data_IF_009785188483
#
_entry.id   IF_009785188483
#
_cell.length_a   1.000
_cell.length_b   1.000
_cell.length_c   1.000
_cell.angle_alpha   90.00
_cell.angle_beta   90.00
_cell.angle_gamma   90.00
#
_symmetry.space_group_name_H-M   'P 1'
#
loop_
_entity.id
_entity.type
_entity.pdbx_description
1 polymer ?
#
# COMPACT_ATOMS: atom_id res chain seq x y z
N UNK A 1 -4.06 -20.30 13.24
CA UNK A 1 -4.22 -19.99 14.68
C UNK A 1 -5.96 -20.09 14.90
N UNK A 2 -6.05 -20.78 15.71
CA UNK A 2 -7.48 -21.27 16.32
C UNK A 2 -7.70 -20.02 17.30
N UNK A 3 -8.39 -19.03 16.81
CA UNK A 3 -9.35 -18.02 18.07
C UNK A 3 -9.85 -18.91 18.18
N UNK A 4 -9.43 -19.40 19.39
CA UNK A 4 -10.95 -20.01 20.99
C UNK A 4 -11.71 -18.92 21.21
N UNK A 5 -13.02 -18.90 19.81
CA UNK A 5 -14.03 -18.17 20.82
C UNK A 5 -15.08 -19.07 21.96
N UNK A 6 -14.45 -18.87 23.36
CA UNK A 6 -15.20 -19.99 24.09
C UNK A 6 -16.79 -19.71 24.30
N UNK A 7 -16.70 -18.16 24.54
CA UNK A 7 -18.30 -17.93 24.35
C UNK A 7 -18.99 -17.37 23.71
N UNK A 8 -20.05 -17.27 23.07
CA UNK A 8 -20.98 -16.48 22.30
C UNK A 8 -21.10 -15.42 22.77
N UNK A 9 -20.99 -14.99 24.81
CA UNK A 9 -21.47 -13.77 25.16
C UNK A 9 -20.24 -13.29 24.87
N UNK A 10 -18.83 -13.63 24.69
CA UNK A 10 -17.56 -12.61 24.66
C UNK A 10 -17.75 -11.88 23.25
N UNK A 11 -18.53 -12.33 22.61
CA UNK A 11 -18.19 -11.65 21.16
C UNK A 11 -20.21 -10.81 20.76
N UNK A 12 -21.00 -10.98 21.63
CA UNK A 12 -22.01 -10.44 22.01
C UNK A 12 -22.73 -10.82 21.02
N UNK A 13 -22.96 -11.75 20.24
CA UNK A 13 -23.94 -12.33 19.43
C UNK A 13 -25.00 -13.55 20.60
N UNK A 14 -26.31 -13.59 20.16
CA UNK A 14 -27.20 -14.81 20.44
C UNK A 14 -26.81 -16.17 20.47
N UNK A 15 -26.96 -16.87 21.70
CA UNK A 15 -26.25 -18.07 22.00
C UNK A 15 -26.22 -19.54 21.01
N UNK A 16 -27.33 -19.20 19.88
CA UNK A 16 -27.39 -20.27 19.12
C UNK A 16 -26.97 -19.74 17.96
N UNK A 17 -26.10 -18.59 17.53
CA UNK A 17 -25.62 -18.13 16.66
C UNK A 17 -24.23 -19.22 16.18
N UNK A 18 -24.38 -19.23 14.75
CA UNK A 18 -23.17 -19.75 14.32
C UNK A 18 -22.34 -19.22 13.67
N UNK A 19 -21.17 -19.16 14.32
CA UNK A 19 -19.62 -18.50 14.19
C UNK A 19 -18.65 -19.58 12.90
N UNK A 20 -18.79 -18.96 11.99
CA UNK A 20 -17.76 -19.69 10.96
C UNK A 20 -16.71 -18.44 10.15
N UNK A 21 -15.21 -18.83 10.54
CA UNK A 21 -14.26 -18.33 10.18
C UNK A 21 -13.97 -18.86 8.75
N UNK A 22 -13.56 -17.62 7.59
CA UNK A 22 -13.04 -18.04 6.23
C UNK A 22 -11.54 -18.81 6.65
N UNK A 23 -11.35 -19.41 5.44
CA UNK A 23 -9.81 -19.88 5.71
C UNK A 23 -8.89 -19.10 5.40
N UNK A 24 -7.61 -19.22 5.05
CA UNK A 24 -6.34 -18.62 5.21
C UNK A 24 -5.24 -19.39 4.39
N UNK A 25 -4.40 -18.72 3.85
CA UNK A 25 -3.25 -19.26 3.11
C UNK A 25 -2.46 -19.60 3.97
N UNK A 26 -1.51 -18.71 4.57
CA UNK A 26 -0.79 -18.97 5.93
C UNK A 26 -1.12 -18.35 6.73
N UNK A 27 0.23 -18.13 7.73
CA UNK A 27 0.02 -17.43 9.20
C UNK A 27 0.33 -16.21 8.87
N UNK A 28 0.54 -15.69 7.51
CA UNK A 28 1.06 -13.98 6.89
C UNK A 28 0.60 -13.95 6.40
N UNK A 29 -0.86 -14.60 5.54
CA UNK A 29 -2.27 -14.29 4.67
C UNK A 29 -3.24 -14.79 5.01
N UNK A 30 -4.19 -13.87 5.51
CA UNK A 30 -5.23 -13.94 6.37
C UNK A 30 -6.52 -14.68 5.23
N UNK A 31 -7.42 -14.74 6.02
CA UNK A 31 -8.91 -15.25 5.63
C UNK A 31 -9.69 -13.42 4.59
N UNK A 32 -9.00 -12.76 5.00
CA UNK A 32 -9.01 -11.10 4.38
C UNK A 32 -8.49 -11.49 3.21
N UNK A 33 -7.46 -11.55 2.91
CA UNK A 33 -7.26 -11.90 1.74
C UNK A 33 -7.72 -13.05 0.48
N UNK A 34 -8.09 -13.86 1.33
CA UNK A 34 -8.57 -15.21 0.35
C UNK A 34 -10.21 -14.93 0.07
N UNK A 35 -11.11 -13.66 1.28
CA UNK A 35 -11.94 -13.01 0.81
C UNK A 35 -11.81 -12.27 -0.20
N UNK A 36 -10.54 -11.34 -0.17
CA UNK A 36 -10.93 -9.94 -1.20
C UNK A 36 -10.55 -10.79 -2.54
N UNK A 37 -9.59 -11.62 -2.68
CA UNK A 37 -8.89 -12.36 -3.87
C UNK A 37 -10.40 -13.03 -4.77
N UNK A 38 -11.19 -13.84 -3.44
CA UNK A 38 -12.88 -14.43 -4.13
C UNK A 38 -13.17 -13.54 -4.31
N UNK A 39 -14.10 -12.13 -3.77
CA UNK A 39 -14.50 -11.02 -4.19
C UNK A 39 -13.75 -10.35 -5.88
N UNK A 40 -12.79 -10.30 -5.74
CA UNK A 40 -11.90 -9.77 -7.29
C UNK A 40 -12.66 -10.58 -8.73
N UNK A 41 -12.64 -11.89 -8.35
CA UNK A 41 -13.06 -12.66 -9.84
C UNK A 41 -11.66 -12.98 -9.82
N UNK A 42 -10.27 -12.95 -9.60
CA UNK A 42 -8.99 -12.80 -10.33
C UNK A 42 -8.82 -14.81 -10.35
N UNK A 43 -9.37 -15.54 -10.06
CA UNK A 43 -9.55 -16.69 -10.20
C UNK A 43 -10.29 -17.10 -11.54
N UNK A 44 -11.11 -16.10 -12.11
CA UNK A 44 -11.76 -16.08 -13.49
C UNK A 44 -11.64 -15.51 -14.33
N UNK A 45 -10.37 -15.00 -14.60
CA UNK A 45 -9.26 -14.32 -15.35
C UNK A 45 -8.57 -15.38 -16.21
N UNK A 46 -8.56 -15.60 -17.31
CA UNK A 46 -7.38 -16.10 -18.54
C UNK A 46 -6.24 -16.10 -18.30
N UNK A 47 -6.37 -14.42 -17.68
CA UNK A 47 -5.03 -13.62 -17.86
C UNK A 47 -4.06 -13.70 -16.81
N UNK A 48 -2.59 -13.05 -16.57
CA UNK A 48 -1.89 -12.90 -15.41
C UNK A 48 -2.76 -11.66 -14.62
N UNK A 49 -2.55 -11.79 -13.56
CA UNK A 49 -3.70 -10.80 -12.62
C UNK A 49 -2.53 -11.15 -11.26
N UNK A 50 -2.40 -10.01 -10.86
CA UNK A 50 -2.16 -9.42 -9.61
C UNK A 50 -3.08 -8.66 -9.39
N UNK A 51 -2.99 -9.22 -7.71
CA UNK A 51 -3.78 -8.91 -6.76
C UNK A 51 -3.12 -8.15 -5.31
N UNK A 52 -3.49 -6.82 -5.30
CA UNK A 52 -2.54 -6.50 -3.97
C UNK A 52 -3.16 -5.73 -3.20
N UNK A 53 -3.45 -6.17 -2.02
CA UNK A 53 -4.00 -5.38 -0.87
C UNK A 53 -2.77 -4.46 0.03
N UNK A 54 -3.22 -3.53 0.30
CA UNK A 54 -1.82 -2.58 0.88
C UNK A 54 -2.95 -1.67 2.30
N UNK A 55 -2.03 -2.54 2.94
CA UNK A 55 -2.34 -1.78 4.38
C UNK A 55 -0.88 -1.71 5.46
N UNK A 56 -1.09 -2.24 6.87
CA UNK A 56 0.17 -2.06 7.68
C UNK A 56 0.94 -2.98 7.18
N UNK A 57 0.43 -4.26 6.28
CA UNK A 57 1.37 -5.26 5.38
C UNK A 57 0.64 -4.97 4.23
N UNK A 58 1.61 -5.38 3.28
CA UNK A 58 1.04 -5.58 1.84
C UNK A 58 1.45 -6.97 1.16
N UNK A 59 -0.01 -7.82 1.16
CA UNK A 59 -0.45 -8.69 0.96
C UNK A 59 -0.33 -8.86 -0.65
N UNK A 60 -0.10 -9.90 -1.26
CA UNK A 60 -0.27 -10.26 -2.61
C UNK A 60 -0.75 -11.16 -3.09
N UNK A 61 -1.36 -11.29 -3.91
CA UNK A 61 -1.76 -12.54 -4.88
C UNK A 61 -1.29 -12.45 -6.24
N UNK A 62 -0.37 -13.28 -6.81
CA UNK A 62 -0.35 -13.24 -8.46
C UNK A 62 -0.75 -14.88 -8.57
N UNK A 63 -2.08 -14.65 -9.59
CA UNK A 63 -2.48 -15.86 -10.63
C UNK A 63 -1.39 -15.68 -12.24
N UNK A 64 -0.50 -16.68 -12.18
CA UNK A 64 -0.25 -16.86 -13.49
C UNK A 64 -0.65 -18.23 -14.08
N UNK A 65 -1.13 -18.18 -15.02
CA UNK A 65 -1.77 -19.70 -15.90
C UNK A 65 -2.91 -20.29 -15.08
N UNK A 66 -3.04 -21.16 -14.73
CA UNK A 66 -3.38 -22.20 -13.38
C UNK A 66 -2.92 -22.27 -11.62
N UNK A 67 -1.87 -21.48 -11.59
CA UNK A 67 -0.98 -21.31 -10.51
C UNK A 67 -1.64 -20.23 -9.92
N UNK A 68 -1.74 -19.91 -8.33
CA UNK A 68 -1.45 -19.07 -7.58
C UNK A 68 -0.24 -18.95 -6.77
N UNK A 69 0.05 -17.96 -6.49
CA UNK A 69 1.10 -17.38 -5.63
C UNK A 69 1.06 -16.40 -4.84
N UNK A 70 1.28 -16.62 -3.25
CA UNK A 70 1.10 -15.47 -2.36
C UNK A 70 1.88 -15.11 -1.91
N UNK A 71 2.41 -13.92 -1.54
CA UNK A 71 3.34 -13.53 -0.30
C UNK A 71 2.92 -12.29 0.32
N UNK A 72 3.74 -11.88 1.85
CA UNK A 72 3.75 -10.46 2.40
C UNK A 72 4.40 -9.66 2.55
N UNK A 73 4.45 -9.03 2.35
CA UNK A 73 5.68 -7.76 2.96
C UNK A 73 5.29 -6.78 4.13
N UNK A 74 6.25 -6.42 5.19
CA UNK A 74 5.71 -5.52 6.09
C UNK A 74 6.03 -4.09 5.61
N UNK A 75 4.55 -3.41 5.40
CA UNK A 75 5.05 -2.31 4.66
C UNK A 75 5.08 -0.77 6.05
N UNK A 76 4.52 -1.49 6.89
CA UNK A 76 4.42 -0.53 7.87
C UNK A 76 3.21 0.54 7.42
N UNK A 77 2.86 1.24 8.94
CA UNK A 77 1.89 1.80 8.75
C UNK A 77 1.76 3.46 8.14
N UNK A 78 2.97 3.66 7.67
CA UNK A 78 3.17 4.89 7.32
C UNK A 78 2.30 5.81 5.93
N UNK A 79 1.54 4.40 5.00
CA UNK A 79 0.97 5.04 4.31
C UNK A 79 -0.36 5.07 4.23
N UNK A 80 -1.04 4.66 6.05
CA UNK A 80 -2.20 4.97 6.65
C UNK A 80 -2.02 6.28 7.07
N UNK A 81 -1.14 6.76 7.20
CA UNK A 81 -0.48 8.23 8.24
C UNK A 81 -0.25 8.42 9.44
N UNK A 82 0.31 6.69 9.62
CA UNK A 82 0.76 6.44 10.89
C UNK A 82 2.35 6.36 11.07
N UNK A 83 2.96 7.21 12.08
CA UNK A 83 4.61 6.98 12.01
C UNK A 83 5.22 7.88 11.03
N UNK A 84 4.40 9.21 10.33
CA UNK A 84 4.17 10.27 10.43
C UNK A 84 4.39 11.26 11.25
N UNK A 85 5.08 12.20 11.15
CA UNK A 85 5.62 13.58 12.36
C UNK A 85 4.68 14.11 12.49
N UNK A 86 3.28 14.50 11.38
CA UNK A 86 2.27 15.23 11.72
C UNK A 86 1.05 14.40 10.88
N UNK A 87 1.25 12.88 10.79
CA UNK A 87 0.52 12.30 10.28
C UNK A 87 -0.71 11.75 11.54
N UNK A 88 -2.05 11.23 10.32
CA UNK A 88 -3.07 11.16 11.09
C UNK A 88 -4.21 10.17 10.08
N UNK A 89 -5.33 9.67 10.53
CA UNK A 89 -5.74 8.70 9.73
C UNK A 89 -6.65 10.04 8.66
N UNK A 90 -7.42 9.21 7.73
CA UNK A 90 -7.89 10.27 6.53
C UNK A 90 -9.09 10.39 7.79
N UNK A 91 -9.68 11.76 8.09
CA UNK A 91 -10.81 12.09 8.23
C UNK A 91 -11.43 13.46 8.43
N UNK A 92 -12.04 14.45 8.95
CA UNK A 92 -12.17 15.95 8.85
C UNK A 92 -10.89 16.46 8.94
N UNK A 93 -10.01 17.36 8.01
CA UNK A 93 -9.31 18.44 8.20
C UNK A 93 -8.08 17.80 8.31
N UNK A 94 -8.15 16.38 7.62
CA UNK A 94 -6.38 15.38 7.10
C UNK A 94 -6.55 16.13 6.30
N UNK A 95 -5.27 16.87 5.55
CA UNK A 95 -4.61 16.71 4.42
C UNK A 95 -4.43 15.46 3.73
N UNK A 96 -5.12 15.91 2.63
CA UNK A 96 -5.52 14.06 1.55
C UNK A 96 -4.59 14.47 0.09
N UNK A 97 -4.24 15.47 -0.46
CA UNK A 97 -3.31 16.66 -1.66
C UNK A 97 -2.27 17.62 -1.23
N UNK A 98 -1.36 17.85 -2.09
CA UNK A 98 -0.71 18.78 -2.14
C UNK A 98 -0.20 19.15 -4.15
N UNK A 99 0.12 20.05 -3.94
CA UNK A 99 0.56 20.68 -5.20
C UNK A 99 1.79 21.57 -4.88
N UNK A 100 2.63 21.60 -5.53
CA UNK A 100 3.64 22.76 -5.98
C UNK A 100 3.58 23.47 -7.12
N UNK A 101 3.23 24.91 -7.08
CA UNK A 101 3.01 25.44 -8.12
C UNK A 101 3.87 26.70 -8.10
N UNK A 102 4.09 27.43 -8.75
CA UNK A 102 5.44 28.57 -9.13
C UNK A 102 6.02 28.56 -7.34
N UNK A 103 7.24 27.56 -7.22
CA UNK A 103 7.37 27.38 -5.89
C UNK A 103 6.80 27.58 -4.41
N UNK A 104 5.26 27.68 -4.72
CA UNK A 104 4.33 27.78 -3.86
C UNK A 104 3.50 26.32 -3.61
N UNK A 105 3.48 25.98 -1.94
CA UNK A 105 2.66 24.61 -1.54
C UNK A 105 1.52 24.69 -1.73
N UNK A 106 0.49 24.36 -1.88
CA UNK A 106 -0.45 24.82 -1.21
C UNK A 106 -1.49 22.96 -1.48
N UNK A 107 -2.54 22.99 -0.71
CA UNK A 107 -2.85 21.67 -0.01
C UNK A 107 -4.36 21.42 -0.09
N UNK A 108 -5.06 20.41 -0.70
CA UNK A 108 -6.52 20.36 0.08
C UNK A 108 -6.76 19.51 1.25
N UNK A 109 -8.14 19.44 1.97
CA UNK A 109 -8.24 18.62 3.32
C UNK A 109 -9.61 18.33 3.02
N UNK A 110 -9.94 16.86 3.46
CA UNK A 110 -11.05 15.92 3.64
C UNK A 110 -12.14 16.85 4.40
N UNK A 111 -12.83 16.79 3.59
CA UNK A 111 -14.52 18.02 3.80
C UNK A 111 -13.85 19.59 3.81
N UNK A 112 -12.68 20.19 3.25
CA UNK A 112 -12.29 21.20 3.53
C UNK A 112 -12.37 22.12 4.52
N UNK A 113 -11.94 21.26 5.07
CA UNK A 113 -11.65 22.45 7.07
C UNK A 113 -10.60 22.47 7.18
N UNK A 114 -10.65 23.19 8.14
CA UNK A 114 -8.71 23.83 8.96
C UNK A 114 -8.33 22.33 8.69
N UNK A 115 -6.71 22.49 8.13
CA UNK A 115 -5.85 21.66 8.56
C UNK A 115 -5.43 21.18 9.74
N UNK A 116 -5.22 19.95 9.98
CA UNK A 116 -5.07 19.24 11.41
C UNK A 116 -4.14 18.27 11.12
N UNK A 117 -3.36 17.62 10.31
CA UNK A 117 -2.78 16.62 9.94
C UNK A 117 -2.30 16.25 8.38
N UNK A 118 -1.89 14.97 8.33
CA UNK A 118 -1.54 15.04 6.96
C UNK A 118 -2.01 13.11 7.06
N UNK A 119 -2.61 12.85 6.09
CA UNK A 119 -3.04 11.29 5.71
C UNK A 119 -2.27 10.53 5.07
N UNK A 120 -2.56 9.21 4.54
CA UNK A 120 -1.83 8.85 4.11
C UNK A 120 -1.66 8.89 2.37
N UNK A 121 -2.78 9.75 1.86
CA UNK A 121 -2.83 10.23 0.53
C UNK A 121 -2.04 11.31 0.61
N UNK A 122 -2.35 12.18 1.59
CA UNK A 122 -1.49 13.45 1.50
C UNK A 122 0.22 13.06 1.66
N UNK A 123 0.70 12.02 2.62
CA UNK A 123 1.69 11.71 2.55
C UNK A 123 2.66 11.70 0.93
N UNK A 124 1.86 10.72 0.57
CA UNK A 124 2.40 10.34 -0.92
C UNK A 124 2.18 11.51 -1.93
N UNK A 125 1.31 12.38 -1.90
CA UNK A 125 1.14 13.07 -2.88
C UNK A 125 2.77 14.36 -2.32
N UNK A 126 2.75 14.29 -1.36
CA UNK A 126 3.79 15.69 -0.77
C UNK A 126 5.10 15.04 -1.15
N UNK A 127 5.65 13.28 -1.25
CA UNK A 127 6.79 12.88 -1.95
C UNK A 127 6.85 12.87 -3.53
N UNK A 128 4.92 12.78 -3.83
CA UNK A 128 5.56 13.15 -5.56
C UNK A 128 5.80 14.32 -5.81
N UNK A 129 5.02 15.02 -5.28
CA UNK A 129 5.57 16.78 -5.12
C UNK A 129 6.83 17.16 -4.69
N UNK A 130 7.52 16.49 -4.33
CA UNK A 130 8.95 16.83 -3.94
C UNK A 130 9.77 16.02 -4.88
N UNK A 131 9.42 15.20 -5.55
CA UNK A 131 10.10 14.32 -6.47
C UNK A 131 9.66 15.10 -7.86
N UNK A 132 8.60 15.17 -8.32
CA UNK A 132 8.35 16.27 -9.47
C UNK A 132 8.76 17.64 -9.75
N UNK A 133 9.06 18.42 -8.22
CA UNK A 133 9.78 19.25 -8.80
C UNK A 133 11.52 19.39 -8.00
N UNK A 134 11.95 18.08 -8.34
CA UNK A 134 13.37 18.23 -7.68
C UNK A 134 14.16 18.09 -6.35
N UNK A 135 13.17 18.22 -5.82
CA UNK A 135 13.36 19.04 -4.20
C UNK A 135 13.90 17.78 -3.40
N UNK A 136 13.39 16.85 -3.48
CA UNK A 136 14.50 15.68 -3.14
C UNK A 136 14.96 14.65 -4.72
N UNK A 137 16.17 14.11 -4.40
CA UNK A 137 16.48 13.37 -4.96
C UNK A 137 16.10 11.37 -4.80
N UNK A 138 16.58 10.86 -5.69
CA UNK A 138 15.99 9.32 -5.69
C UNK A 138 16.59 8.52 -4.31
N UNK A 139 17.47 9.02 -3.68
CA UNK A 139 17.68 8.94 -2.37
C UNK A 139 16.83 9.15 -1.12
N UNK A 140 15.88 10.42 -1.43
CA UNK A 140 14.99 10.93 -0.70
C UNK A 140 15.58 12.21 0.30
N UNK A 141 17.02 12.27 -0.22
CA UNK A 141 17.32 13.70 0.59
C UNK A 141 17.35 15.13 -0.26
N UNK A 142 17.02 16.15 0.49
CA UNK A 142 16.62 17.21 0.31
C UNK A 142 17.84 17.85 -0.24
N UNK A 143 18.55 18.37 -1.14
CA UNK A 143 19.72 19.20 -1.49
C UNK A 143 19.32 21.48 -1.65
N UNK A 144 19.85 20.61 -0.16
CA UNK A 144 20.09 22.24 0.58
C UNK A 144 20.26 23.60 0.00
N UNK A 145 21.58 23.75 -1.02
CA UNK A 145 22.23 24.12 -1.41
C UNK A 145 21.38 25.03 -2.39
N UNK A 146 20.85 23.93 -3.37
CA UNK A 146 19.53 24.23 -4.46
C UNK A 146 18.38 25.08 -4.26
N UNK A 147 17.79 24.52 -3.46
CA UNK A 147 16.74 24.36 -2.84
C UNK A 147 16.24 25.75 -1.65
N UNK A 148 16.76 25.86 -0.82
CA UNK A 148 16.78 27.10 0.51
C UNK A 148 17.05 28.71 -0.43
N UNK A 149 16.80 28.64 -1.83
CA UNK A 149 16.67 29.75 -2.35
C UNK A 149 16.00 30.06 -3.08
N UNK A 150 14.83 28.96 -3.57
CA UNK A 150 13.98 28.35 -4.03
C UNK A 150 12.74 28.35 -3.67
N UNK A 151 12.61 27.67 -2.59
CA UNK A 151 11.18 27.50 -1.78
C UNK A 151 11.22 28.37 -0.08
N UNK A 152 10.61 28.84 -0.10
CA UNK A 152 10.09 29.33 1.30
C UNK A 152 9.70 28.59 2.10
N UNK A 153 8.65 27.46 1.88
CA UNK A 153 8.64 26.55 2.92
C UNK A 153 9.39 25.30 2.92
N UNK A 154 10.68 25.37 2.55
CA UNK A 154 11.66 24.86 3.43
C UNK A 154 12.18 25.72 4.47
N UNK A 155 12.43 24.92 5.63
CA UNK A 155 12.94 25.38 6.93
C UNK A 155 13.84 24.29 7.42
N UNK A 156 14.73 24.68 9.06
CA UNK A 156 15.41 24.16 9.21
C UNK A 156 15.22 23.63 10.80
N UNK A 157 15.44 22.94 11.61
CA UNK A 157 15.46 22.42 12.79
C UNK A 157 16.52 23.09 13.41
N UNK A 158 16.36 22.62 14.90
CA UNK A 158 17.60 23.57 15.87
C UNK A 158 19.04 22.59 15.81
N UNK A 159 19.06 21.71 14.72
CA UNK A 159 19.94 20.67 13.89
C UNK A 159 20.47 21.10 13.35
N UNK A 160 19.84 21.83 12.75
CA UNK A 160 20.31 22.16 10.79
C UNK A 160 19.80 21.33 10.01
N UNK A 161 19.04 20.15 10.33
CA UNK A 161 18.47 19.78 9.36
C UNK A 161 17.29 20.04 8.60
N UNK A 162 16.68 19.40 7.28
CA UNK A 162 15.81 20.58 6.37
C UNK A 162 14.40 19.72 7.03
N UNK A 163 13.22 20.53 7.06
CA UNK A 163 11.92 19.56 6.83
C UNK A 163 11.45 20.66 5.70
N UNK A 164 10.04 20.32 5.89
CA UNK A 164 8.60 21.04 4.64
C UNK A 164 7.56 21.57 6.22
N UNK A 165 7.74 22.86 5.83
CA UNK A 165 7.01 24.03 7.02
C UNK A 165 5.54 24.04 5.82
N UNK A 166 5.00 23.23 6.23
CA UNK A 166 2.97 23.54 5.75
C UNK A 166 2.47 24.68 6.35
N UNK A 167 2.35 24.27 7.68
CA UNK A 167 1.90 25.61 8.94
C UNK A 167 2.65 25.44 10.01
N UNK A 168 2.79 26.70 10.91
CA UNK A 168 2.99 26.57 12.47
C UNK A 168 3.02 25.47 12.76
N UNK A 169 2.37 24.49 13.39
CA UNK A 169 2.09 23.48 13.86
C UNK A 169 1.82 21.84 12.68
N UNK A 170 2.24 21.64 11.45
CA UNK A 170 2.16 21.28 10.69
C UNK A 170 3.42 20.94 9.82
N UNK A 171 3.79 19.89 10.02
CA UNK A 171 5.57 19.78 8.76
C UNK A 171 5.82 18.72 8.85
N UNK A 172 6.55 18.45 7.60
CA UNK A 172 7.03 17.47 6.66
C UNK A 172 8.52 16.66 7.09
N UNK A 173 8.82 15.89 7.56
CA UNK A 173 10.49 15.84 7.43
C UNK A 173 10.95 14.74 6.66
N UNK A 174 12.63 15.01 6.65
CA UNK A 174 13.45 13.18 6.40
C UNK A 174 12.92 11.98 6.84
N UNK A 175 13.02 12.40 7.86
CA UNK A 175 11.90 10.85 8.69
C UNK A 175 10.86 10.27 7.92
N UNK A 176 9.83 11.33 8.08
CA UNK A 176 8.76 11.17 7.09
C UNK A 176 9.19 10.76 5.47
N UNK A 177 9.94 11.22 5.15
CA UNK A 177 10.04 10.25 3.71
C UNK A 177 10.94 9.51 3.75
N UNK A 178 11.49 8.57 5.15
CA UNK A 178 11.96 7.67 4.98
C UNK A 178 11.31 6.54 4.74
N UNK A 179 10.28 7.08 5.95
CA UNK A 179 8.76 6.27 6.03
C UNK A 179 8.46 5.60 4.96
N UNK A 180 8.01 6.52 4.03
CA UNK A 180 7.37 6.32 2.51
C UNK A 180 8.61 5.48 1.83
N UNK A 181 10.01 5.57 1.75
CA UNK A 181 10.52 4.68 0.94
C UNK A 181 10.71 3.03 1.58
N UNK A 182 10.52 2.97 2.65
CA UNK A 182 10.45 1.92 3.45
C UNK A 182 9.60 1.41 2.83
N UNK A 183 8.03 1.89 3.29
CA UNK A 183 6.69 0.99 2.79
C UNK A 183 6.74 0.90 1.36
N UNK A 184 7.22 1.71 0.54
CA UNK A 184 7.64 1.90 -1.36
C UNK A 184 8.22 0.43 -1.32
N UNK A 185 9.32 0.44 -0.66
CA UNK A 185 10.43 -0.55 -0.94
C UNK A 185 9.92 -1.75 -0.83
N UNK A 186 9.07 -2.15 0.56
CA UNK A 186 8.51 -3.47 0.63
C UNK A 186 7.65 -4.10 -0.12
N UNK A 187 6.54 -2.89 -0.78
CA UNK A 187 5.57 -3.30 -2.02
C UNK A 187 6.42 -3.91 -3.27
N UNK A 188 7.55 -2.63 -3.76
CA UNK A 188 7.69 -2.55 -5.20
C UNK A 188 8.87 -4.10 -4.96
N UNK A 189 9.67 -4.49 -3.91
CA UNK A 189 10.23 -5.51 -3.55
C UNK A 189 9.54 -7.11 -3.80
N UNK A 190 8.14 -6.90 -3.15
CA UNK A 190 7.69 -8.01 -2.72
C UNK A 190 7.00 -8.30 -4.31
N UNK A 191 6.52 -7.29 -5.07
CA UNK A 191 6.03 -7.52 -6.58
C UNK A 191 7.23 -8.18 -7.65
N UNK A 192 8.42 -7.47 -7.38
CA UNK A 192 9.70 -8.14 -7.71
C UNK A 192 9.53 -9.97 -7.33
N UNK A 193 9.58 -9.60 -6.11
CA UNK A 193 10.00 -11.13 -5.59
C UNK A 193 8.61 -12.20 -6.59
N UNK A 194 7.66 -11.85 -6.40
CA UNK A 194 6.51 -12.67 -7.15
C UNK A 194 6.38 -13.12 -8.74
N UNK A 195 7.33 -11.72 -9.03
CA UNK A 195 7.34 -11.76 -10.53
C UNK A 195 8.38 -13.37 -10.69
N UNK A 196 9.47 -12.82 -10.20
CA UNK A 196 11.14 -13.70 -10.26
C UNK A 196 10.44 -14.98 -9.56
N UNK A 197 9.57 -15.18 -9.32
CA UNK A 197 9.21 -17.16 -8.30
C UNK A 197 8.51 -17.43 -9.46
N UNK A 198 7.42 -16.98 -9.95
CA UNK A 198 6.63 -17.09 -10.81
C UNK A 198 7.25 -17.42 -12.72
N UNK A 199 8.46 -16.61 -12.87
CA UNK A 199 9.24 -16.44 -13.73
C UNK A 199 8.71 -16.41 -15.18
N UNK A 200 8.00 -15.04 -14.78
CA UNK A 200 7.50 -14.01 -15.96
C UNK A 200 8.27 -12.83 -15.61
N UNK A 201 7.49 -11.88 -16.70
CA UNK A 201 7.97 -10.68 -16.76
C UNK A 201 7.00 -9.49 -16.35
N UNK A 202 7.37 -8.47 -15.90
CA UNK A 202 6.16 -7.40 -15.20
C UNK A 202 5.27 -6.98 -16.69
N UNK A 203 5.68 -6.99 -17.56
CA UNK A 203 4.68 -6.77 -19.16
C UNK A 203 3.57 -7.82 -18.54
N UNK A 204 4.33 -9.16 -18.76
CA UNK A 204 3.62 -10.30 -19.13
C UNK A 204 2.00 -10.68 -17.92
N UNK A 205 1.88 -9.55 -16.92
CA UNK A 205 0.82 -9.25 -15.76
C UNK A 205 -0.42 -8.00 -16.94
N UNK A 206 -1.58 -8.56 -16.87
CA UNK A 206 -2.31 -7.89 -17.95
C UNK A 206 -3.32 -6.90 -16.63
N UNK A 207 -3.36 -7.20 -15.68
CA UNK A 207 -4.06 -6.67 -14.70
C UNK A 207 -3.98 -6.56 -13.70
N UNK A 208 -3.61 -5.45 -12.75
CA UNK A 208 -3.05 -5.08 -11.54
C UNK A 208 -4.71 -4.82 -10.42
N UNK A 209 -5.11 -5.49 -9.35
CA UNK A 209 -6.07 -5.16 -8.65
C UNK A 209 -5.76 -4.79 -7.30
N UNK A 210 -6.09 -3.25 -7.04
CA UNK A 210 -5.72 -2.90 -5.70
C UNK A 210 -6.58 -2.85 -4.57
N UNK A 211 -6.44 -2.94 -3.84
CA UNK A 211 -7.65 -3.64 -2.73
C UNK A 211 -6.84 -2.97 -1.08
N UNK A 212 -8.03 -3.20 -0.38
CA UNK A 212 -8.29 -2.28 1.06
C UNK A 212 -8.27 -1.00 1.00
N UNK A 213 -8.69 -0.25 2.34
CA UNK A 213 -9.67 1.06 1.99
C UNK A 213 -8.67 2.45 1.73
N UNK A 214 -7.10 2.07 1.73
CA UNK A 214 -6.29 2.80 1.29
C UNK A 214 -6.34 3.29 -0.08
N UNK A 215 -6.29 2.31 -0.81
CA UNK A 215 -6.11 2.40 -2.42
C UNK A 215 -7.10 3.21 -2.68
N UNK A 216 -8.24 3.69 -2.83
CA UNK A 216 -9.51 4.30 -3.13
C UNK A 216 -9.26 5.69 -3.08
N UNK A 217 -8.56 6.78 -2.21
CA UNK A 217 -7.73 7.87 -1.97
C UNK A 217 -6.40 8.46 -2.86
N UNK A 218 -6.40 7.36 -3.33
CA UNK A 218 -4.77 7.73 -3.96
C UNK A 218 -4.53 8.23 -4.88
N UNK A 219 -3.82 8.52 -5.77
CA UNK A 219 -4.25 9.40 -6.98
C UNK A 219 -2.91 8.12 -7.84
N UNK A 220 -3.51 7.84 -8.77
CA UNK A 220 -2.93 6.85 -9.80
C UNK A 220 -1.19 7.41 -9.93
N UNK A 221 -1.55 8.49 -10.23
CA UNK A 221 -0.29 9.26 -10.40
C UNK A 221 0.78 9.39 -9.47
N UNK A 222 0.19 9.29 -8.39
CA UNK A 222 1.19 9.16 -7.22
C UNK A 222 1.85 7.89 -6.89
N UNK A 223 1.33 6.39 -7.02
CA UNK A 223 1.64 5.32 -7.02
C UNK A 223 3.16 4.80 -7.90
N UNK A 224 3.07 5.61 -9.20
CA UNK A 224 4.02 5.63 -10.45
C UNK A 224 5.11 6.76 -10.05
N UNK A 225 4.92 8.03 -9.51
CA UNK A 225 5.17 8.82 -9.83
C UNK A 225 6.64 8.61 -8.19
N UNK A 226 6.06 8.05 -7.15
CA UNK A 226 6.59 7.80 -5.95
C UNK A 226 7.57 5.76 -6.60
N UNK A 227 6.84 5.39 -7.28
CA UNK A 227 8.03 4.27 -7.38
C UNK A 227 7.35 3.04 -6.72
N UNK A 228 5.78 2.93 -5.83
CA UNK A 228 5.21 1.82 -5.90
C UNK A 228 5.13 0.61 -6.46
N UNK A 229 4.52 1.10 -7.32
CA UNK A 229 4.43 0.38 -8.66
C UNK A 229 5.43 0.03 -9.98
N UNK A 230 5.64 -1.01 -10.15
CA UNK A 230 6.15 -0.66 -12.02
C UNK A 230 5.70 0.13 -12.98
N UNK A 231 6.32 0.77 -13.71
CA UNK A 231 5.83 1.42 -14.58
C UNK A 231 4.72 1.08 -15.59
N UNK A 232 5.54 -0.35 -15.70
CA UNK A 232 4.53 -1.58 -16.76
C UNK A 232 2.89 -1.55 -16.46
N UNK A 233 2.63 -1.11 -15.07
CA UNK A 233 1.38 -1.46 -14.48
C UNK A 233 1.01 0.34 -15.03
N UNK A 234 1.00 1.07 -15.77
CA UNK A 234 0.00 2.34 -15.32
C UNK A 234 -1.09 2.11 -16.25
N UNK A 235 -1.20 1.39 -17.20
CA UNK A 235 -2.67 1.26 -17.73
C UNK A 235 -3.46 0.45 -17.52
N UNK A 236 -2.90 -0.83 -16.33
CA UNK A 236 -3.47 -2.41 -16.14
C UNK A 236 -4.25 -1.95 -14.11
N UNK A 237 -3.82 -0.65 -13.61
CA UNK A 237 -4.79 -0.67 -12.27
C UNK A 237 -5.95 -0.48 -12.78
N UNK A 238 -6.89 -1.47 -11.71
CA UNK A 238 -7.84 -1.40 -11.25
C UNK A 238 -8.15 -1.51 -9.62
N UNK A 239 -9.14 -0.42 -9.14
CA UNK A 239 -9.11 0.05 -7.80
C UNK A 239 -10.21 -1.31 -7.49
N UNK A 240 -10.47 -1.67 -6.33
CA UNK A 240 -11.57 -2.51 -5.81
C UNK A 240 -12.29 -2.25 -4.33
N UNK A 241 -11.50 -1.60 -4.01
CA UNK A 241 -11.74 -1.03 -2.42
C UNK A 241 -11.48 -2.14 -1.25
N UNK A 242 -12.99 -2.06 -0.03
CA UNK A 242 -12.61 -2.82 0.37
C UNK A 242 -13.11 -4.48 0.01
N UNK A 243 -12.30 -5.45 -0.25
CA UNK A 243 -12.66 -6.54 -0.73
C UNK A 243 -12.71 -8.01 -0.09
N UNK A 244 -11.81 -7.47 1.34
CA UNK A 244 -12.31 -8.29 2.10
C UNK A 244 -13.88 -8.50 2.85
N UNK A 245 -13.91 -6.82 2.97
CA UNK A 245 -15.90 -6.83 3.41
C UNK A 245 -16.71 -7.67 2.36
N UNK A 246 -16.32 -7.46 1.01
CA UNK A 246 -17.13 -8.00 0.06
C UNK A 246 -17.32 -9.19 0.13
N UNK A 247 -16.17 -10.43 -0.08
CA UNK A 247 -15.67 -11.65 0.31
C UNK A 247 -16.60 -12.20 1.32
N UNK A 248 -16.45 -11.57 2.57
CA UNK A 248 -17.04 -12.00 3.97
C UNK A 248 -19.23 -12.40 3.71
N UNK A 249 -19.16 -10.77 2.69
CA UNK A 249 -20.62 -10.59 2.94
C UNK A 249 -21.48 -11.86 1.44
N UNK A 250 -20.09 -12.07 0.44
CA UNK A 250 -20.52 -12.85 -0.49
C UNK A 250 -20.39 -14.03 0.33
N UNK A 251 -19.71 -14.75 1.26
CA UNK A 251 -19.95 -15.77 1.71
C UNK A 251 -20.93 -16.05 2.98
N UNK A 252 -21.67 -14.93 3.45
CA UNK A 252 -22.92 -14.92 3.76
C UNK A 252 -24.25 -14.96 3.33
N UNK A 253 -23.99 -14.54 1.60
CA UNK A 253 -25.26 -14.96 0.48
C UNK A 253 -25.12 -15.97 0.20
N UNK A 254 -24.12 -16.74 -0.38
CA UNK A 254 -23.70 -17.99 -1.11
C UNK A 254 -23.68 -19.13 0.22
N UNK A 255 -24.09 -20.16 -0.15
CA UNK A 255 -23.74 -21.09 0.66
C UNK A 255 -22.35 -22.05 0.23
N UNK A 256 -22.09 -21.74 -1.16
CA UNK A 256 -20.94 -22.32 -1.98
C UNK A 256 -19.77 -21.53 -1.70
N UNK A 257 -19.54 -20.19 -1.44
CA UNK A 257 -18.74 -19.12 -1.33
C UNK A 257 -17.61 -19.86 -0.26
N UNK A 258 -17.83 -20.26 0.93
CA UNK A 258 -16.69 -20.83 1.61
C UNK A 258 -15.99 -22.33 1.30
N UNK A 259 -16.62 -22.97 0.57
CA UNK A 259 -15.93 -24.01 -0.13
C UNK A 259 -15.27 -23.41 -1.39
N UNK A 260 -15.76 -22.84 -2.27
CA UNK A 260 -14.92 -21.70 -3.48
C UNK A 260 -13.16 -21.50 -2.86
N UNK A 261 -14.00 -20.61 -1.61
CA UNK A 261 -12.63 -19.90 -1.12
C UNK A 261 -11.91 -21.21 -0.10
N UNK A 262 -12.22 -22.29 0.09
CA UNK A 262 -11.36 -23.49 0.65
C UNK A 262 -10.47 -23.47 -0.36
N UNK A 263 -10.89 -23.96 -1.42
CA UNK A 263 -10.65 -24.36 -2.95
C UNK A 263 -9.33 -23.47 -3.11
N UNK A 264 -9.49 -21.97 -3.41
CA UNK A 264 -9.15 -20.97 -3.76
C UNK A 264 -7.70 -21.09 -2.57
N UNK A 265 -7.46 -20.88 -1.16
CA UNK A 265 -6.93 -21.02 -0.54
C UNK A 265 -5.84 -22.29 -0.70
N UNK A 266 -6.40 -23.65 -0.39
CA UNK A 266 -5.78 -25.17 -0.81
C UNK A 266 -4.68 -24.83 -2.15
N UNK A 267 -4.93 -23.86 -2.96
CA UNK A 267 -4.49 -23.98 -4.73
C UNK A 267 -3.44 -22.76 -4.36
N UNK A 268 -3.49 -22.03 -3.61
CA UNK A 268 -2.99 -20.77 -3.73
C UNK A 268 -1.82 -21.15 -2.65
N UNK A 269 -0.54 -21.42 -3.52
CA UNK A 269 1.32 -21.32 -2.74
C UNK A 269 1.71 -20.00 -2.35
N UNK A 270 2.14 -20.39 -0.93
CA UNK A 270 2.87 -19.18 0.09
C UNK A 270 4.19 -19.08 -0.37
N UNK A 271 4.76 -17.73 -0.74
CA UNK A 271 5.99 -17.19 -0.97
C UNK A 271 6.89 -16.83 -0.20
N UNK A 272 7.91 -17.08 0.58
CA UNK A 272 8.40 -16.69 2.13
C UNK A 272 9.48 -15.40 1.27
N UNK A 273 9.33 -14.24 1.14
CA UNK A 273 10.43 -13.02 0.89
C UNK A 273 11.60 -13.48 1.34
N UNK A 274 11.98 -13.95 2.38
CA UNK A 274 13.06 -14.34 2.94
C UNK A 274 13.91 -15.36 2.20
N UNK A 275 13.10 -16.39 1.62
CA UNK A 275 13.60 -17.82 0.87
C UNK A 275 14.19 -17.09 -0.67
N UNK A 276 14.02 -15.83 -0.93
CA UNK A 276 14.28 -15.51 -2.47
C UNK A 276 16.23 -15.29 -2.28
N UNK A 277 16.68 -15.51 -2.91
CA UNK A 277 18.38 -15.45 -3.02
C UNK A 277 18.50 -13.93 -3.48
N UNK A 278 19.23 -13.14 -2.41
CA UNK A 278 19.44 -11.59 -3.21
C UNK A 278 17.92 -10.85 -2.50
N UNK A 279 17.02 -11.24 -1.78
CA UNK A 279 15.86 -10.46 -1.94
C UNK A 279 16.44 -9.08 -0.90
N UNK A 280 17.39 -8.83 0.02
CA UNK A 280 18.19 -7.85 0.64
C UNK A 280 18.27 -6.94 -0.45
N UNK A 281 18.80 -7.54 -1.54
CA UNK A 281 19.52 -6.46 -2.57
C UNK A 281 18.69 -6.21 -3.32
N UNK A 282 17.12 -6.65 -3.72
CA UNK A 282 16.04 -6.42 -4.52
C UNK A 282 15.40 -5.12 -3.53
N UNK A 283 15.23 -5.39 -1.96
CA UNK A 283 14.83 -4.85 -1.15
C UNK A 283 15.60 -3.32 -1.40
N UNK A 284 16.52 -3.28 -0.83
CA UNK A 284 17.83 -2.36 -1.14
C UNK A 284 17.43 -1.43 -2.15
N UNK A 285 17.45 -1.96 -3.71
CA UNK A 285 17.21 -1.28 -4.69
C UNK A 285 15.95 -0.58 -4.66
N UNK A 286 14.67 -1.40 -4.60
CA UNK A 286 13.33 -1.15 -3.99
C UNK A 286 13.15 0.33 -2.99
N UNK A 287 14.06 0.52 -2.00
CA UNK A 287 13.94 1.85 -1.61
C UNK A 287 13.99 2.98 -2.13
N UNK A 288 14.87 3.16 -3.48
CA UNK A 288 15.07 4.44 -3.95
C UNK A 288 13.97 4.95 -4.98
N UNK A 289 13.83 6.16 -4.40
CA UNK A 289 12.67 6.51 -5.76
C UNK A 289 12.74 6.63 -7.25
N UNK A 290 11.82 6.51 -7.96
CA UNK A 290 11.95 6.62 -9.47
C UNK A 290 12.95 7.55 -9.72
N UNK A 291 13.89 7.33 -10.76
CA UNK A 291 15.03 8.66 -11.12
C UNK A 291 16.06 7.96 -11.68
N UNK A 292 16.44 6.66 -11.37
CA UNK A 292 17.71 6.28 -12.02
C UNK A 292 17.30 4.40 -12.32
N UNK A 293 17.06 4.06 -13.35
CA UNK A 293 16.93 2.67 -13.76
C UNK A 293 16.70 1.64 -12.63
N UNK A 294 15.75 0.80 -12.62
CA UNK A 294 15.50 -0.29 -11.78
C UNK A 294 15.66 -1.29 -13.20
#
# INVERSE_FOLDING_TARGET
>A
SEMCIRDSSDIGIKSDAKVTTLPHISGFVGSDIVAGVYASGLCKDDKNVLFIDIGTNGEMVLKFGDKLLATSCATGPALEGMNISCGMRAGEGAIDNFCIDENKLSYTTVGNKKAVGICGSGVLAMVRELLKNNIINGRGAIDIEKQKKAYDFIDFDKSGKPFIKILDDIYFTSKDIRQVQLAKGAILSGILALVSEAKIELKDISKVYIAGQFGKYISVDSFFCVGLLPIEFFDKVEYLGNTALTGAYMALLDKYAIEDMSLLSNKTEFFELSRLDNYDRIFAKALRFNGENI
#
